data_IF_728131458524
#
_entry.id   IF_728131458524
#
_cell.length_a   1.000
_cell.length_b   1.000
_cell.length_c   1.000
_cell.angle_alpha   90.00
_cell.angle_beta   90.00
_cell.angle_gamma   90.00
#
_symmetry.space_group_name_H-M   'P 1'
#
loop_
_entity.id
_entity.type
_entity.pdbx_description
1 polymer ?
#
# COMPACT_ATOMS: atom_id res chain seq x y z
N UNK A 1 27.22 -21.66 -20.18
CA UNK A 1 28.47 -20.58 -19.64
C UNK A 1 27.35 -19.45 -19.79
N UNK A 2 27.22 -18.70 -18.89
CA UNK A 2 26.40 -17.67 -19.01
C UNK A 2 27.32 -16.24 -19.67
N UNK A 3 26.85 -15.80 -20.76
CA UNK A 3 27.86 -14.65 -21.16
C UNK A 3 27.42 -13.39 -20.40
N UNK A 4 27.90 -13.09 -19.51
CA UNK A 4 27.42 -11.37 -19.15
C UNK A 4 28.22 -10.50 -19.70
N UNK A 5 27.40 -9.45 -20.38
CA UNK A 5 27.60 -8.56 -21.22
C UNK A 5 28.33 -7.54 -19.89
N UNK A 6 29.47 -6.97 -20.56
CA UNK A 6 30.30 -6.13 -19.20
C UNK A 6 29.76 -4.72 -19.85
N UNK A 7 29.15 -4.67 -20.27
CA UNK A 7 28.58 -3.15 -20.80
C UNK A 7 27.59 -2.21 -20.22
N UNK A 8 26.89 -3.30 -19.31
CA UNK A 8 26.09 -2.47 -18.15
C UNK A 8 26.48 -1.80 -16.66
N UNK A 9 27.88 -2.17 -16.72
CA UNK A 9 28.58 -1.75 -15.13
C UNK A 9 28.98 -0.14 -15.10
N UNK A 10 28.53 0.33 -16.05
CA UNK A 10 28.79 1.99 -15.79
C UNK A 10 28.02 2.90 -15.29
N UNK A 11 26.97 2.27 -15.47
CA UNK A 11 25.45 3.00 -14.83
C UNK A 11 25.08 2.04 -13.38
N UNK A 12 25.99 1.44 -13.27
CA UNK A 12 25.42 1.05 -12.04
C UNK A 12 25.22 1.47 -10.54
N UNK A 13 26.13 2.02 -10.10
CA UNK A 13 25.29 3.04 -8.89
C UNK A 13 24.26 3.74 -9.06
N UNK A 14 23.94 4.73 -9.98
CA UNK A 14 22.84 5.55 -10.39
C UNK A 14 21.56 4.87 -10.32
N UNK A 15 21.35 3.63 -10.94
CA UNK A 15 20.39 2.56 -11.04
C UNK A 15 19.92 2.11 -9.89
N UNK A 16 21.28 1.71 -9.01
CA UNK A 16 21.04 0.87 -8.02
C UNK A 16 20.22 1.33 -6.63
N UNK A 17 20.83 2.70 -6.53
CA UNK A 17 20.43 3.63 -5.35
C UNK A 17 18.96 4.11 -6.04
N UNK A 18 18.64 4.75 -6.89
CA UNK A 18 17.53 4.68 -7.49
C UNK A 18 16.50 3.78 -7.53
N UNK A 19 16.61 2.38 -7.17
CA UNK A 19 15.86 1.56 -7.01
C UNK A 19 15.68 1.23 -5.33
N UNK A 20 17.08 1.22 -4.98
CA UNK A 20 17.16 1.09 -3.42
C UNK A 20 16.16 2.19 -2.70
N UNK A 21 16.26 3.39 -3.04
CA UNK A 21 15.46 4.29 -2.88
C UNK A 21 13.83 4.50 -2.99
N UNK A 22 13.64 3.80 -3.88
CA UNK A 22 12.02 3.96 -4.19
C UNK A 22 11.58 2.59 -3.87
N UNK A 23 12.43 1.42 -3.71
CA UNK A 23 12.11 0.21 -2.48
C UNK A 23 11.81 0.29 -1.44
N UNK A 24 12.72 1.70 -0.74
CA UNK A 24 12.47 1.62 0.26
C UNK A 24 11.10 2.95 0.68
N UNK A 25 10.88 3.31 -0.40
CA UNK A 25 9.54 4.38 0.26
C UNK A 25 8.31 3.31 -0.72
N UNK A 26 8.26 2.48 -0.85
CA UNK A 26 7.65 2.04 -1.47
C UNK A 26 7.16 0.48 -0.51
N UNK A 27 8.15 -0.25 -0.17
CA UNK A 27 8.09 -1.13 1.07
C UNK A 27 7.62 -0.57 2.69
N UNK A 28 8.32 0.99 2.70
CA UNK A 28 7.97 1.59 3.72
C UNK A 28 6.63 1.50 4.67
N UNK A 29 6.19 1.12 6.01
CA UNK A 29 4.69 1.70 6.41
C UNK A 29 5.11 2.96 6.96
N UNK A 30 4.12 3.54 6.96
CA UNK A 30 3.93 5.12 7.65
C UNK A 30 4.41 5.16 9.51
N UNK A 31 5.03 6.20 9.48
CA UNK A 31 6.23 5.72 11.30
C UNK A 31 7.21 4.86 11.18
N UNK A 32 7.61 3.47 10.36
CA UNK A 32 8.45 2.99 10.81
C UNK A 32 9.66 3.57 10.19
N UNK A 33 11.17 3.09 10.50
CA UNK A 33 12.55 3.22 9.87
C UNK A 33 13.02 2.63 8.52
N UNK A 34 12.83 1.25 9.22
CA UNK A 34 12.91 0.34 7.81
C UNK A 34 11.73 -0.11 6.87
N UNK A 35 12.03 -0.43 5.29
CA UNK A 35 11.27 -1.17 4.82
C UNK A 35 10.58 -2.82 5.19
N UNK A 36 9.40 -3.38 4.74
CA UNK A 36 8.89 -4.38 5.64
C UNK A 36 9.06 -5.51 4.04
N UNK A 37 9.32 -6.66 3.83
CA UNK A 37 9.44 -7.60 2.85
C UNK A 37 8.65 -8.86 2.70
N UNK A 38 8.31 -9.39 1.97
CA UNK A 38 6.59 -10.35 2.50
C UNK A 38 8.13 -12.08 2.95
N UNK A 39 9.44 -11.69 2.24
CA UNK A 39 10.05 -13.29 2.32
C UNK A 39 11.22 -12.29 3.47
N UNK A 40 11.34 -11.59 4.08
CA UNK A 40 12.24 -11.13 5.43
C UNK A 40 12.15 -12.47 6.21
N UNK A 41 13.19 -12.67 6.06
CA UNK A 41 13.75 -14.11 7.23
C UNK A 41 14.18 -13.95 8.53
N UNK A 42 14.10 -12.26 8.84
CA UNK A 42 14.35 -11.77 10.20
C UNK A 42 14.00 -10.26 10.15
N UNK A 43 13.84 -9.44 11.29
CA UNK A 43 13.80 -8.08 12.15
C UNK A 43 14.56 -7.64 11.54
N UNK A 44 15.93 -8.50 11.58
CA UNK A 44 17.52 -7.78 11.06
C UNK A 44 17.26 -6.67 9.83
N UNK A 45 18.04 -5.58 10.24
CA UNK A 45 18.30 -4.91 9.52
C UNK A 45 19.41 -5.20 8.36
N UNK A 46 19.67 -6.15 8.42
CA UNK A 46 20.69 -6.28 7.27
C UNK A 46 19.84 -7.25 6.21
N UNK A 47 18.96 -8.25 7.13
CA UNK A 47 17.85 -8.93 6.05
C UNK A 47 17.26 -8.16 5.04
N UNK A 48 16.71 -6.82 5.70
CA UNK A 48 15.77 -5.84 4.63
C UNK A 48 16.90 -5.24 3.50
N UNK A 49 18.11 -4.66 4.40
CA UNK A 49 19.05 -4.50 3.27
C UNK A 49 19.81 -5.51 2.12
N UNK A 50 20.06 -6.52 2.28
CA UNK A 50 20.06 -7.60 1.10
C UNK A 50 19.00 -8.33 0.52
N UNK A 51 17.57 -7.83 1.21
CA UNK A 51 16.29 -8.37 0.05
C UNK A 51 16.47 -6.89 -0.93
N UNK A 52 16.34 -5.56 0.29
CA UNK A 52 16.40 -4.75 -0.94
C UNK A 52 17.70 -4.63 -1.88
N UNK A 53 18.97 -5.19 -1.89
CA UNK A 53 19.60 -4.67 -2.74
C UNK A 53 19.62 -5.89 -3.95
N UNK A 54 18.69 -7.07 -3.36
CA UNK A 54 18.53 -7.93 -4.62
C UNK A 54 17.50 -7.81 -5.59
N UNK A 55 16.44 -6.98 -5.28
CA UNK A 55 15.19 -6.50 -5.81
C UNK A 55 15.54 -4.94 -7.03
N UNK A 56 16.37 -4.30 -6.32
CA UNK A 56 17.35 -3.30 -6.80
C UNK A 56 18.35 -3.80 -8.28
N UNK A 57 18.73 -4.95 -7.77
CA UNK A 57 19.98 -5.27 -9.04
C UNK A 57 18.95 -6.11 -10.28
N UNK A 58 17.67 -7.05 -9.78
CA UNK A 58 16.77 -7.23 -11.05
C UNK A 58 16.12 -6.15 -11.00
N UNK A 59 15.48 -5.23 -10.91
CA UNK A 59 14.91 -3.89 -11.09
C UNK A 59 15.77 -2.92 -11.87
N UNK A 60 17.31 -3.24 -11.60
CA UNK A 60 18.09 -2.60 -12.78
C UNK A 60 18.21 -3.07 -14.46
N UNK A 61 17.73 -4.57 -14.09
CA UNK A 61 18.51 -5.17 -15.06
C UNK A 61 16.98 -5.18 -16.21
N UNK A 62 16.20 -5.52 -15.70
CA UNK A 62 14.57 -5.52 -16.44
C UNK A 62 13.83 -3.83 -16.32
N UNK A 63 14.16 -3.33 -15.63
CA UNK A 63 13.09 -2.48 -15.19
C UNK A 63 11.71 -2.80 -14.85
N UNK A 64 11.37 -2.68 -13.66
CA UNK A 64 10.37 -3.13 -12.87
C UNK A 64 9.45 -1.42 -13.25
N UNK A 65 8.20 -2.12 -13.20
CA UNK A 65 6.66 -0.97 -12.36
C UNK A 65 6.48 -1.08 -11.33
N UNK A 66 6.00 0.17 -10.98
CA UNK A 66 5.82 0.41 -9.26
C UNK A 66 4.59 -1.13 -8.49
N UNK A 67 4.01 -1.29 -9.42
CA UNK A 67 2.91 -2.54 -9.42
C UNK A 67 3.85 -3.58 -8.82
N UNK A 68 4.74 -4.33 -10.23
CA UNK A 68 5.73 -4.81 -9.35
C UNK A 68 6.88 -5.05 -8.37
N UNK A 69 6.93 -3.88 -7.61
CA UNK A 69 7.84 -3.30 -6.49
C UNK A 69 7.16 -3.64 -5.30
N UNK A 70 5.84 -3.87 -5.30
CA UNK A 70 4.78 -3.35 -4.33
C UNK A 70 4.39 -5.17 -3.76
N UNK A 71 4.34 -5.94 -5.14
CA UNK A 71 4.48 -7.41 -5.03
C UNK A 71 5.45 -7.98 -3.68
N UNK A 72 6.71 -7.36 -3.93
CA UNK A 72 7.97 -7.45 -3.53
C UNK A 72 7.81 -7.47 -1.42
N UNK A 73 6.47 -6.49 -1.27
CA UNK A 73 6.65 -5.75 -0.23
C UNK A 73 5.13 -6.00 0.67
N UNK A 74 5.34 -6.01 2.36
CA UNK A 74 4.45 -6.65 3.02
C UNK A 74 3.19 -5.18 2.92
N UNK A 75 1.75 -5.74 2.59
CA UNK A 75 1.10 -4.40 2.48
C UNK A 75 -0.01 -4.85 3.67
N UNK A 76 -0.28 -6.25 4.07
CA UNK A 76 -1.01 -7.33 4.76
C UNK A 76 -0.84 -6.98 5.92
N UNK A 77 -1.91 -6.61 7.04
CA UNK A 77 -1.52 -6.63 8.50
C UNK A 77 -0.88 -7.54 9.26
N UNK A 78 -1.26 -8.78 9.04
CA UNK A 78 -0.66 -10.00 9.55
C UNK A 78 0.84 -9.73 8.77
N UNK A 79 1.02 -9.66 8.02
CA UNK A 79 2.98 -9.31 7.00
C UNK A 79 3.39 -8.29 8.12
N UNK A 80 2.79 -7.39 8.56
CA UNK A 80 3.11 -6.09 9.37
C UNK A 80 3.12 -6.32 10.31
N UNK A 81 2.58 -6.82 11.21
CA UNK A 81 2.95 -7.34 12.38
C UNK A 81 4.36 -8.12 12.31
N UNK A 82 4.80 -9.27 11.53
CA UNK A 82 5.86 -9.77 11.88
C UNK A 82 7.00 -8.86 11.40
N UNK A 83 7.26 -7.57 10.81
CA UNK A 83 7.99 -6.55 10.93
C UNK A 83 8.30 -6.05 11.77
N UNK A 84 7.03 -5.33 12.28
CA UNK A 84 6.59 -4.38 13.39
C UNK A 84 5.66 -4.74 14.20
N UNK A 85 6.82 -5.40 15.50
CA UNK A 85 5.90 -5.98 16.61
C UNK A 85 5.25 -5.41 17.18
N UNK A 86 4.84 -3.86 16.74
CA UNK A 86 4.22 -2.52 17.51
C UNK A 86 3.42 -1.79 16.46
N UNK A 87 2.97 -2.17 15.22
CA UNK A 87 2.35 -1.38 14.22
C UNK A 87 1.69 -0.80 15.25
N UNK A 88 1.78 0.71 15.66
CA UNK A 88 0.48 2.13 15.83
C UNK A 88 0.09 2.16 14.60
N UNK A 89 -1.06 1.68 14.50
CA UNK A 89 -2.29 2.22 13.26
C UNK A 89 -2.07 3.18 13.36
N UNK A 90 -1.87 4.80 12.75
CA UNK A 90 -2.33 5.36 12.24
C UNK A 90 -3.67 5.51 11.92
N UNK A 91 -4.56 5.94 12.72
CA UNK A 91 -5.93 6.50 12.13
C UNK A 91 -5.71 7.31 10.86
N UNK A 92 -6.25 6.87 9.80
CA UNK A 92 -6.26 7.29 8.58
C UNK A 92 -6.65 9.05 9.08
N UNK A 93 -6.33 10.39 9.02
CA UNK A 93 -6.01 11.20 8.87
C UNK A 93 -7.63 12.03 9.19
N UNK A 94 -8.03 11.18 7.67
CA UNK A 94 -9.62 11.56 7.06
C UNK A 94 -10.89 10.35 8.39
N UNK A 95 -10.67 9.36 8.40
CA UNK A 95 -10.95 8.34 9.13
C UNK A 95 -12.87 8.84 9.93
N UNK A 96 -12.52 9.71 10.72
CA UNK A 96 -13.29 10.53 11.16
C UNK A 96 -14.21 11.47 10.79
N UNK A 97 -13.79 12.11 9.05
CA UNK A 97 -14.35 12.54 8.64
C UNK A 97 -15.18 11.76 7.22
N UNK A 98 -14.94 10.98 6.83
CA UNK A 98 -15.15 9.55 5.77
C UNK A 98 -16.52 8.85 6.79
N UNK A 99 -16.38 9.02 8.28
CA UNK A 99 -17.43 8.25 8.49
C UNK A 99 -18.82 9.49 9.18
N UNK A 100 -18.06 10.49 9.19
CA UNK A 100 -19.24 11.65 9.23
C UNK A 100 -19.95 12.04 8.11
N UNK A 101 -19.24 11.77 6.71
CA UNK A 101 -19.64 11.68 5.80
C UNK A 101 -20.75 10.90 5.30
N UNK A 102 -20.21 9.29 5.43
CA UNK A 102 -21.22 8.14 5.82
C UNK A 102 -22.55 8.28 5.97
N UNK A 103 -22.40 8.79 7.98
CA UNK A 103 -23.88 9.15 8.52
C UNK A 103 -24.37 9.85 7.35
N UNK A 104 -24.62 10.92 7.38
CA UNK A 104 -24.95 11.71 6.30
C UNK A 104 -25.34 11.27 4.98
N UNK A 105 -25.05 10.52 4.36
CA UNK A 105 -24.95 9.90 3.22
C UNK A 105 -26.30 8.70 3.56
N UNK A 106 -26.19 8.06 4.65
CA UNK A 106 -26.86 7.62 5.01
C UNK A 106 -28.52 7.94 5.54
N UNK A 107 -28.53 9.08 6.27
CA UNK A 107 -29.35 9.88 6.58
C UNK A 107 -29.84 10.07 5.06
N UNK A 108 -29.61 11.10 4.52
CA UNK A 108 -30.30 11.12 3.12
C UNK A 108 -31.15 10.62 2.71
N UNK A 109 -30.65 8.96 2.49
CA UNK A 109 -31.32 8.06 1.76
C UNK A 109 -32.22 7.36 2.75
N UNK A 110 -32.34 7.59 4.27
CA UNK A 110 -33.50 7.26 5.05
C UNK A 110 -34.71 8.39 4.68
N UNK A 111 -34.36 9.68 4.61
CA UNK A 111 -35.37 11.10 4.54
C UNK A 111 -36.01 10.25 3.41
N UNK A 112 -35.29 10.59 1.77
CA UNK A 112 -35.87 9.91 0.69
C UNK A 112 -36.69 9.22 0.30
N UNK A 113 -36.46 7.41 1.20
CA UNK A 113 -37.23 7.07 1.96
C UNK A 113 -38.55 6.74 2.27
N UNK A 114 -38.40 7.82 3.32
CA UNK A 114 -39.55 7.92 4.04
C UNK A 114 -40.84 9.07 3.38
N UNK A 115 -39.82 10.19 2.50
CA UNK A 115 -40.52 10.76 1.99
C UNK A 115 -41.53 10.16 0.78
N UNK A 116 -40.56 9.04 0.11
CA UNK A 116 -41.56 8.35 -1.12
C UNK A 116 -42.77 7.51 -0.82
N UNK A 117 -42.43 6.87 0.83
CA UNK A 117 -43.59 5.94 1.47
C UNK A 117 -45.04 7.26 1.53
N UNK A 118 -44.75 8.37 2.23
CA UNK A 118 -45.75 9.52 2.11
C UNK A 118 -46.39 10.06 1.13
N UNK A 119 -45.04 9.39 -0.27
CA UNK A 119 -46.25 10.46 -1.25
C UNK A 119 -46.99 8.94 -1.71
N UNK A 120 -46.70 7.78 -1.57
CA UNK A 120 -47.06 6.66 -1.53
C UNK A 120 -48.78 6.35 -0.88
N UNK A 121 -48.42 6.76 0.38
CA UNK A 121 -50.05 6.63 1.02
C UNK A 121 -50.82 7.67 0.75
N UNK A 122 -50.37 8.81 0.28
CA UNK A 122 -51.01 10.68 -0.19
C UNK A 122 -52.16 9.87 -1.80
N UNK A 123 -51.33 9.36 -2.27
CA UNK A 123 -51.59 9.14 -3.70
C UNK A 123 -53.15 7.78 -3.60
N UNK A 124 -53.01 6.91 -2.50
CA UNK A 124 -53.49 5.85 -2.76
C UNK A 124 -55.09 6.40 -1.80
N UNK A 125 -55.04 7.35 -1.17
CA UNK A 125 -56.60 8.31 -0.59
C UNK A 125 -57.13 8.71 -1.83
N UNK A 126 -56.34 9.55 -3.15
CA UNK A 126 -57.53 9.66 -3.79
C UNK A 126 -57.78 9.42 -5.25
N UNK A 127 -57.75 7.69 -5.07
CA UNK A 127 -58.49 6.58 -5.67
C UNK A 127 -59.71 5.90 -5.00
#
# INVERSE_FOLDING_TARGET
MIVVDAHLITSAPSCFNKWMKRINYVCKYPTTKHPCFRNAKSISQDDFTATAAKISIECCSKGCRREEVEDFCCTTRGCLEKCYHKVRHHKPKYQDELASVMLLLKKSAEEKNKKKFVLEEAEAEEN
#
